data_IF_162532899932
#
_entry.id   IF_162532899932
#
_cell.length_a   1.000
_cell.length_b   1.000
_cell.length_c   1.000
_cell.angle_alpha   90.00
_cell.angle_beta   90.00
_cell.angle_gamma   90.00
#
_symmetry.space_group_name_H-M   'P 1'
#
loop_
_entity.id
_entity.type
_entity.pdbx_description
1 polymer ?
#
# COMPACT_ATOMS: atom_id res chain seq x y z
N UNK A 1 47.21 13.19 58.55
CA UNK A 1 48.67 12.46 57.29
C UNK A 1 48.32 11.73 56.33
N UNK A 2 48.25 12.24 55.19
CA UNK A 2 49.93 12.31 54.27
C UNK A 2 49.29 10.46 53.22
N UNK A 3 49.17 10.68 51.89
CA UNK A 3 49.35 11.32 51.19
C UNK A 3 49.05 10.17 50.07
N UNK A 4 48.44 11.34 48.78
CA UNK A 4 48.94 11.55 47.67
C UNK A 4 49.47 10.20 47.01
N UNK A 5 48.82 9.77 45.70
CA UNK A 5 49.51 9.86 44.46
C UNK A 5 48.65 9.59 43.23
N UNK A 6 48.53 10.58 42.06
CA UNK A 6 47.66 10.74 40.45
C UNK A 6 48.75 9.79 39.65
N UNK A 7 47.99 8.66 39.27
CA UNK A 7 48.10 8.58 37.86
C UNK A 7 47.44 8.59 36.90
N UNK A 8 47.55 9.75 35.53
CA UNK A 8 47.41 9.50 34.61
C UNK A 8 47.33 8.88 33.33
N UNK A 9 46.36 8.77 32.61
CA UNK A 9 46.93 8.34 31.07
C UNK A 9 45.72 6.83 30.62
N UNK A 10 45.38 6.85 30.03
CA UNK A 10 45.26 7.05 28.11
C UNK A 10 44.18 6.95 27.37
N UNK A 11 43.43 8.23 26.47
CA UNK A 11 42.90 7.90 25.97
C UNK A 11 42.81 6.26 24.65
N UNK A 12 41.71 5.98 24.83
CA UNK A 12 41.59 4.83 23.14
C UNK A 12 40.04 5.05 23.34
N UNK A 13 39.55 5.84 22.20
CA UNK A 13 38.81 5.61 21.49
C UNK A 13 38.42 4.78 20.61
N UNK A 14 37.75 3.74 21.26
CA UNK A 14 37.00 2.32 19.99
C UNK A 14 35.72 2.90 19.68
N UNK A 15 35.95 3.26 18.19
CA UNK A 15 34.52 3.58 17.59
C UNK A 15 33.96 2.07 17.32
N UNK A 16 33.01 1.83 18.13
CA UNK A 16 32.24 0.26 18.09
C UNK A 16 31.65 0.62 16.49
N UNK A 17 32.17 0.61 15.48
CA UNK A 17 31.43 0.10 14.30
C UNK A 17 30.40 -1.67 14.86
N UNK A 18 29.60 -1.55 15.37
CA UNK A 18 28.60 -2.74 15.26
C UNK A 18 29.09 -3.79 14.05
N UNK A 19 29.30 -4.74 14.10
CA UNK A 19 29.79 -5.46 12.96
C UNK A 19 28.02 -5.84 12.35
N UNK A 20 27.71 -5.33 11.23
CA UNK A 20 26.35 -6.09 10.74
C UNK A 20 26.44 -7.59 10.48
N UNK A 21 26.00 -7.84 11.53
CA UNK A 21 25.76 -9.33 11.53
C UNK A 21 24.73 -9.87 10.81
N UNK A 22 25.81 -10.48 9.74
CA UNK A 22 24.98 -11.05 8.53
C UNK A 22 23.69 -11.96 8.83
N UNK A 23 22.80 -11.77 8.87
CA UNK A 23 21.13 -12.41 8.96
C UNK A 23 21.25 -13.71 8.02
N UNK A 24 21.03 -14.65 9.29
CA UNK A 24 21.04 -15.75 8.20
C UNK A 24 19.67 -15.91 6.87
N UNK A 25 19.83 -16.39 5.76
CA UNK A 25 19.01 -16.31 5.01
C UNK A 25 17.57 -16.53 5.42
N UNK A 26 17.32 -17.43 6.25
CA UNK A 26 15.80 -18.01 6.68
C UNK A 26 15.27 -16.63 7.75
N UNK A 27 16.27 -15.86 8.20
CA UNK A 27 15.63 -14.71 8.99
C UNK A 27 15.30 -13.26 7.94
N UNK A 28 16.12 -13.59 6.56
CA UNK A 28 15.91 -12.50 5.77
C UNK A 28 14.04 -12.95 4.87
N UNK A 29 14.44 -14.13 4.49
CA UNK A 29 13.03 -14.84 4.29
C UNK A 29 12.01 -14.73 4.85
N UNK A 30 11.64 -15.06 6.35
CA UNK A 30 11.00 -14.16 7.52
C UNK A 30 10.19 -13.17 7.58
N UNK A 31 10.82 -11.95 7.92
CA UNK A 31 11.39 -10.54 7.50
C UNK A 31 10.56 -9.91 5.83
N UNK A 32 10.77 -10.47 4.76
CA UNK A 32 10.61 -9.96 3.43
C UNK A 32 8.86 -10.61 4.09
N UNK A 33 8.57 -12.26 3.97
CA UNK A 33 7.33 -12.80 4.15
C UNK A 33 6.55 -11.26 5.06
N UNK A 34 6.94 -11.23 6.37
CA UNK A 34 6.29 -10.57 7.08
C UNK A 34 6.18 -9.09 6.57
N UNK A 35 7.28 -8.29 5.83
CA UNK A 35 6.74 -6.83 5.25
C UNK A 35 5.63 -7.07 4.07
N UNK A 36 5.79 -8.34 3.07
CA UNK A 36 4.72 -8.42 2.12
C UNK A 36 3.42 -8.66 2.67
N UNK A 37 3.11 -9.55 3.99
CA UNK A 37 1.80 -9.63 4.66
C UNK A 37 1.29 -8.17 5.62
N UNK A 38 2.36 -7.54 5.51
CA UNK A 38 1.99 -5.99 5.96
C UNK A 38 1.12 -5.40 4.73
N UNK A 39 1.56 -4.97 3.86
CA UNK A 39 1.36 -4.92 2.77
C UNK A 39 -0.06 -5.50 2.30
N UNK A 40 -0.16 -6.69 2.44
CA UNK A 40 -1.70 -6.87 1.97
C UNK A 40 -2.77 -6.61 2.70
N UNK A 41 -2.30 -6.56 4.03
CA UNK A 41 -3.36 -6.21 5.09
C UNK A 41 -3.56 -4.54 5.03
N UNK A 42 -2.63 -3.97 4.80
CA UNK A 42 -2.63 -2.60 4.55
C UNK A 42 -4.06 -2.32 3.31
N UNK A 43 -3.73 -3.19 2.04
CA UNK A 43 -4.73 -2.92 0.82
C UNK A 43 -5.74 -3.78 1.14
N UNK A 44 -6.09 -5.00 2.03
CA UNK A 44 -7.61 -5.53 2.26
C UNK A 44 -8.62 -4.13 3.26
N UNK A 45 -7.55 -3.77 3.91
CA UNK A 45 -7.95 -2.53 5.11
C UNK A 45 -8.54 -1.08 3.91
N UNK A 46 -7.60 -1.04 3.28
CA UNK A 46 -8.01 -0.28 2.21
C UNK A 46 -9.56 -0.18 1.56
N UNK A 47 -9.61 -1.42 0.31
CA UNK A 47 -10.46 -1.82 -0.08
C UNK A 47 -12.00 -1.77 1.01
N UNK A 48 -11.93 -2.30 2.30
CA UNK A 48 -12.65 -2.00 3.18
C UNK A 48 -13.44 -0.72 3.38
N UNK A 49 -12.75 0.01 3.23
CA UNK A 49 -12.57 1.61 3.48
C UNK A 49 -13.32 2.16 1.92
N UNK A 50 -12.30 1.70 1.56
CA UNK A 50 -13.08 2.18 -0.11
C UNK A 50 -15.00 1.26 -0.31
N UNK A 51 -15.18 0.14 -0.21
CA UNK A 51 -16.31 -0.05 0.17
C UNK A 51 -16.96 0.64 0.86
N UNK A 52 -16.85 0.64 2.43
CA UNK A 52 -17.92 1.49 2.85
C UNK A 52 -18.08 3.07 2.37
N UNK A 53 -16.92 3.83 1.59
CA UNK A 53 -17.12 5.43 1.55
C UNK A 53 -18.55 4.94 0.12
N UNK A 54 -18.35 3.82 -0.76
CA UNK A 54 -19.29 3.58 -1.63
C UNK A 54 -20.46 3.75 -1.06
N UNK A 55 -21.05 2.70 0.27
CA UNK A 55 -21.96 2.58 0.75
C UNK A 55 -22.70 4.11 1.28
N UNK A 56 -21.87 5.30 2.00
CA UNK A 56 -22.59 5.87 2.31
C UNK A 56 -22.57 6.99 0.80
N UNK A 57 -21.64 7.02 0.29
CA UNK A 57 -22.31 8.06 -1.24
C UNK A 57 -23.65 7.42 -1.63
N UNK A 58 -24.50 6.22 -2.04
CA UNK A 58 -25.19 5.59 -2.17
C UNK A 58 -26.38 6.09 -1.53
N UNK A 59 -26.38 5.82 -0.27
CA UNK A 59 -27.00 6.04 0.72
C UNK A 59 -27.67 8.02 1.11
N UNK A 60 -25.98 8.56 1.03
CA UNK A 60 -26.09 10.31 1.09
C UNK A 60 -27.25 10.35 0.12
N UNK A 61 -26.78 9.84 -1.51
CA UNK A 61 -27.63 10.52 -2.78
C UNK A 61 -28.93 9.92 -2.66
N UNK A 62 -29.22 8.81 -2.32
CA UNK A 62 -30.85 8.63 -2.05
C UNK A 62 -31.92 9.45 -0.82
N UNK A 63 -30.82 9.75 0.25
CA UNK A 63 -31.26 10.73 0.99
C UNK A 63 -31.88 11.98 0.95
N UNK A 64 -30.86 12.33 -0.27
CA UNK A 64 -30.95 14.02 -0.68
C UNK A 64 -32.58 14.12 -1.65
N UNK A 65 -33.08 12.87 -2.26
CA UNK A 65 -34.02 12.69 -2.99
C UNK A 65 -35.36 12.58 -2.03
N UNK A 66 -35.09 12.64 -0.97
CA UNK A 66 -36.42 12.22 0.42
C UNK A 66 -36.44 13.19 1.39
N UNK A 67 -37.74 13.63 1.77
CA UNK A 67 -37.81 15.17 2.59
C UNK A 67 -37.51 14.95 3.91
N UNK A 68 -36.58 16.38 3.76
CA UNK A 68 -35.52 16.25 5.41
C UNK A 68 -36.62 15.90 6.67
N UNK A 69 -37.79 16.17 6.59
CA UNK A 69 -38.66 15.60 7.95
C UNK A 69 -38.65 14.28 8.07
N UNK A 70 -38.60 13.63 6.96
CA UNK A 70 -39.06 11.99 7.13
C UNK A 70 -38.05 11.86 8.30
N UNK A 71 -39.01 10.67 8.76
CA UNK A 71 -38.23 9.39 9.59
C UNK A 71 -37.63 8.51 9.27
N UNK A 72 -35.93 8.56 9.36
CA UNK A 72 -35.17 7.47 9.19
C UNK A 72 -34.75 6.71 10.47
N UNK A 73 -34.09 5.61 10.41
CA UNK A 73 -33.59 4.82 11.43
C UNK A 73 -31.93 4.17 11.29
N UNK A 74 -31.05 4.59 11.90
CA UNK A 74 -29.81 4.26 12.01
C UNK A 74 -29.66 3.37 12.71
N UNK A 75 -28.79 2.11 12.43
CA UNK A 75 -28.29 1.20 13.36
C UNK A 75 -26.85 1.75 14.04
N UNK A 76 -26.97 1.75 15.06
CA UNK A 76 -25.66 2.57 16.02
C UNK A 76 -25.19 1.64 16.85
N UNK A 77 -24.10 0.56 17.06
CA UNK A 77 -23.55 -0.22 17.83
C UNK A 77 -24.56 -1.25 18.57
N UNK A 78 -25.15 -1.69 17.42
CA UNK A 78 -26.42 -2.77 17.27
C UNK A 78 -27.37 -2.27 17.46
N UNK A 79 -27.72 -0.80 18.57
CA UNK A 79 -29.17 -0.22 18.34
C UNK A 79 -29.70 0.45 17.18
N UNK A 80 -31.23 0.27 17.13
CA UNK A 80 -31.40 1.15 16.05
C UNK A 80 -32.16 2.21 16.98
N UNK A 81 -31.60 3.13 15.97
CA UNK A 81 -31.96 5.01 16.45
C UNK A 81 -32.57 5.33 15.44
N UNK A 82 -34.16 6.07 16.00
CA UNK A 82 -35.19 6.79 14.92
C UNK A 82 -34.14 7.79 15.11
N UNK A 83 -34.38 8.61 13.83
CA UNK A 83 -33.73 10.09 13.64
C UNK A 83 -34.72 11.06 12.16
N UNK A 84 -34.48 12.04 11.79
CA UNK A 84 -34.19 12.25 10.69
C UNK A 84 -33.72 12.45 9.57
N UNK A 85 -34.20 12.66 8.68
CA UNK A 85 -33.25 12.88 7.18
C UNK A 85 -32.56 14.36 7.65
N UNK A 86 -32.68 15.25 7.74
CA UNK A 86 -32.08 16.68 7.87
C UNK A 86 -31.25 16.33 9.30
N UNK A 87 -31.04 15.29 10.44
CA UNK A 87 -30.02 15.14 11.20
C UNK A 87 -29.14 13.94 11.14
N UNK A 88 -29.40 13.15 10.02
CA UNK A 88 -28.54 12.08 9.31
C UNK A 88 -27.94 12.46 8.20
N UNK A 89 -28.38 13.07 7.51
CA UNK A 89 -27.47 13.53 6.59
C UNK A 89 -26.29 14.51 6.23
N UNK A 90 -25.87 15.31 7.18
CA UNK A 90 -25.03 15.68 7.43
C UNK A 90 -23.97 15.00 8.22
N UNK A 91 -24.27 14.48 8.99
CA UNK A 91 -23.70 13.39 9.82
C UNK A 91 -22.73 12.35 8.44
N UNK A 92 -23.56 11.92 7.95
CA UNK A 92 -23.30 10.83 6.79
C UNK A 92 -22.02 11.76 5.55
N UNK A 93 -22.59 12.94 5.64
CA UNK A 93 -20.91 13.89 4.60
C UNK A 93 -19.83 13.93 5.57
N UNK A 94 -19.92 14.21 6.84
CA UNK A 94 -19.23 14.12 7.54
C UNK A 94 -18.42 13.03 7.66
N UNK A 95 -18.73 11.77 8.02
CA UNK A 95 -18.56 10.76 7.63
C UNK A 95 -17.56 10.31 6.51
N UNK A 96 -18.31 10.64 5.21
CA UNK A 96 -18.11 10.50 3.99
C UNK A 96 -16.18 11.37 3.74
N UNK A 97 -16.34 12.13 4.06
CA UNK A 97 -15.41 13.42 4.11
C UNK A 97 -13.96 13.01 4.79
N UNK A 98 -14.55 12.11 5.85
CA UNK A 98 -13.21 11.94 7.07
C UNK A 98 -12.60 9.92 5.94
N UNK A 99 -13.76 9.24 5.73
CA UNK A 99 -13.55 8.12 5.22
C UNK A 99 -12.86 8.41 3.81
N UNK A 100 -12.70 9.53 3.12
CA UNK A 100 -12.27 9.94 1.98
C UNK A 100 -10.49 10.22 2.08
N UNK A 101 -10.38 11.25 3.37
CA UNK A 101 -9.13 11.19 3.84
C UNK A 101 -8.03 9.99 3.99
N UNK A 102 -9.03 9.02 5.17
CA UNK A 102 -8.32 7.67 5.35
C UNK A 102 -7.95 7.01 3.99
N UNK A 103 -8.94 7.12 3.12
CA UNK A 103 -8.47 6.34 1.88
C UNK A 103 -7.39 6.90 1.14
N UNK A 104 -6.87 8.23 1.42
CA UNK A 104 -5.32 9.01 0.67
C UNK A 104 -3.97 8.74 1.72
N UNK A 105 -4.24 8.70 3.21
CA UNK A 105 -3.84 8.42 3.61
C UNK A 105 -3.34 6.51 3.52
N UNK A 106 -4.36 6.07 3.67
CA UNK A 106 -4.07 4.68 3.21
C UNK A 106 -3.16 3.94 1.86
N UNK A 107 -3.86 4.73 1.12
CA UNK A 107 -2.43 4.98 -0.55
C UNK A 107 -1.31 5.68 -0.25
N UNK A 108 -1.17 6.37 0.41
CA UNK A 108 0.25 6.54 0.82
C UNK A 108 1.01 6.05 1.84
N UNK A 109 0.76 5.07 2.29
CA UNK A 109 0.99 4.18 3.64
C UNK A 109 1.52 2.75 2.35
N UNK A 110 0.89 2.32 1.95
CA UNK A 110 0.84 1.32 0.97
C UNK A 110 1.63 1.84 -0.15
N UNK A 111 1.82 2.68 -0.29
CA UNK A 111 3.25 3.27 -1.22
C UNK A 111 4.52 3.02 -0.37
N UNK A 112 4.49 3.81 0.87
CA UNK A 112 5.45 4.15 1.43
C UNK A 112 6.13 2.26 1.73
N UNK A 113 5.24 1.35 2.15
CA UNK A 113 5.36 0.22 2.48
C UNK A 113 6.15 -0.54 1.30
N UNK A 114 5.57 -0.24 -0.16
CA UNK A 114 6.10 -0.70 -1.29
C UNK A 114 7.78 -0.45 -1.52
N UNK A 115 7.70 1.15 -1.04
CA UNK A 115 9.58 1.56 -1.22
C UNK A 115 10.25 0.91 -0.25
N UNK A 116 9.85 0.02 1.03
CA UNK A 116 10.35 -0.34 2.03
C UNK A 116 10.63 -1.50 1.99
N UNK A 117 9.94 -2.22 1.05
CA UNK A 117 9.70 -3.44 0.44
C UNK A 117 10.51 -3.83 -0.70
N UNK A 118 11.10 -3.02 -1.58
CA UNK A 118 12.23 -3.26 -2.32
C UNK A 118 13.16 -2.69 -1.73
N UNK A 119 13.53 -1.71 -0.90
CA UNK A 119 14.81 -1.56 -0.77
C UNK A 119 15.38 -2.69 0.12
N UNK A 120 14.48 -3.12 1.15
CA UNK A 120 14.94 -4.45 1.55
C UNK A 120 15.05 -5.48 0.58
N UNK A 121 14.56 -5.70 -0.36
CA UNK A 121 14.94 -6.79 -1.28
C UNK A 121 16.11 -6.21 -2.02
N UNK A 122 16.48 -4.83 -2.13
CA UNK A 122 18.01 -4.72 -3.02
C UNK A 122 18.61 -4.59 -2.03
N UNK A 123 18.55 -4.34 -0.73
CA UNK A 123 19.38 -4.90 0.48
C UNK A 123 20.01 -5.96 0.86
N UNK A 124 19.29 -7.21 0.27
CA UNK A 124 19.60 -8.52 1.02
C UNK A 124 19.32 -9.11 -0.61
N UNK A 125 19.52 -8.29 -1.84
CA UNK A 125 19.52 -9.24 -3.37
C UNK A 125 19.02 -10.28 -3.13
N UNK A 126 17.22 -10.36 -2.63
CA UNK A 126 16.35 -11.00 -2.64
C UNK A 126 16.13 -11.27 -4.40
N UNK A 127 15.85 -12.25 -4.82
CA UNK A 127 15.66 -12.90 -6.52
C UNK A 127 14.43 -13.60 -6.32
N UNK A 128 13.60 -13.12 -6.60
CA UNK A 128 12.47 -13.48 -6.85
C UNK A 128 12.23 -14.91 -8.22
N UNK A 129 11.38 -15.80 -8.20
CA UNK A 129 11.60 -17.03 -8.85
C UNK A 129 10.54 -16.61 -10.15
N UNK A 130 11.10 -15.70 -11.33
CA UNK A 130 10.09 -15.69 -11.98
C UNK A 130 10.19 -14.10 -12.79
N UNK A 131 10.85 -13.53 -11.74
CA UNK A 131 11.62 -12.11 -12.42
C UNK A 131 12.80 -12.11 -13.49
N UNK A 132 12.79 -12.43 -14.75
CA UNK A 132 13.89 -12.28 -15.58
C UNK A 132 14.35 -11.02 -15.31
N UNK A 133 15.60 -10.57 -15.23
CA UNK A 133 16.10 -8.88 -15.29
C UNK A 133 15.48 -8.31 -16.97
N UNK A 134 14.29 -7.15 -16.82
CA UNK A 134 13.91 -6.14 -17.66
C UNK A 134 15.53 -5.86 -18.12
N UNK A 135 16.29 -6.31 -18.88
CA UNK A 135 17.73 -5.57 -19.67
C UNK A 135 17.00 -4.07 -19.93
N UNK A 136 17.74 -2.96 -19.78
CA UNK A 136 17.46 -1.70 -20.31
C UNK A 136 17.36 -1.85 -21.86
N UNK A 137 16.24 -1.67 -22.10
CA UNK A 137 16.63 -0.98 -23.43
C UNK A 137 17.87 -0.23 -24.39
N UNK A 138 18.85 -0.69 -24.91
CA UNK A 138 19.51 0.21 -25.17
C UNK A 138 19.06 0.10 -26.75
N UNK A 139 18.57 2.00 -27.31
CA UNK A 139 19.01 2.71 -28.17
C UNK A 139 18.65 2.00 -29.64
N UNK A 140 17.29 2.52 -29.99
CA UNK A 140 16.92 2.56 -31.55
C UNK A 140 18.61 3.00 -32.43
N UNK A 141 18.58 2.51 -33.27
CA UNK A 141 19.06 3.23 -34.65
C UNK A 141 18.38 2.85 -35.62
N UNK A 142 18.10 3.62 -36.33
CA UNK A 142 17.29 3.70 -37.74
C UNK A 142 18.10 3.01 -38.66
N UNK A 143 17.50 2.13 -39.71
CA UNK A 143 17.32 2.12 -41.03
C UNK A 143 16.41 1.36 -41.89
N UNK A 144 15.66 2.39 -42.57
CA UNK A 144 14.44 1.95 -43.44
C UNK A 144 14.61 0.97 -44.56
N UNK A 145 13.99 0.77 -44.90
CA UNK A 145 13.66 0.10 -46.68
C UNK A 145 13.75 -1.24 -46.40
N UNK A 146 12.31 -2.34 -47.32
CA UNK A 146 11.80 -2.30 -47.92
C UNK A 146 10.61 -3.15 -48.09
N UNK A 147 10.08 -3.31 -49.31
CA UNK A 147 8.95 -4.03 -49.44
C UNK A 147 8.80 -5.29 -49.70
N UNK A 148 7.95 -5.41 -49.37
CA UNK A 148 6.35 -7.31 -49.96
C UNK A 148 6.54 -8.38 -49.51
N UNK A 149 5.08 -8.31 -49.52
CA UNK A 149 4.18 -9.04 -50.03
C UNK A 149 4.10 -10.77 -48.65
N UNK A 150 2.85 -11.00 -48.87
CA UNK A 150 2.00 -12.16 -48.85
C UNK A 150 1.77 -12.73 -48.00
N UNK A 151 0.72 -12.76 -46.97
CA UNK A 151 -0.72 -13.68 -46.95
C UNK A 151 -0.40 -14.67 -46.42
N UNK A 152 -1.33 -15.19 -45.68
CA UNK A 152 -2.01 -16.03 -45.53
C UNK A 152 -3.13 -15.79 -44.04
N UNK A 153 -4.59 -16.04 -44.73
CA UNK A 153 -5.47 -15.93 -43.96
C UNK A 153 -5.86 -17.41 -43.04
N UNK A 154 -6.04 -17.21 -41.93
CA UNK A 154 -6.98 -18.73 -41.31
C UNK A 154 -7.71 -18.55 -40.44
N UNK A 155 -8.93 -18.33 -40.92
CA UNK A 155 -10.20 -18.05 -40.20
C UNK A 155 -10.69 -19.68 -40.09
N UNK A 156 -10.72 -19.41 -38.82
CA UNK A 156 -11.84 -20.83 -38.41
C UNK A 156 -12.69 -20.20 -37.79
N UNK A 157 -13.86 -20.53 -38.43
CA UNK A 157 -15.25 -20.65 -38.18
C UNK A 157 -15.63 -21.52 -37.46
N UNK A 158 -15.99 -21.96 -36.65
CA UNK A 158 -16.84 -23.30 -35.71
C UNK A 158 -17.72 -23.32 -35.44
N UNK A 159 -18.92 -23.33 -35.93
CA UNK A 159 -20.25 -23.70 -35.48
C UNK A 159 -20.59 -24.20 -34.51
N UNK A 160 -21.27 -24.58 -33.44
CA UNK A 160 -22.65 -25.23 -33.05
C UNK A 160 -22.93 -24.82 -31.64
#
# INVERSE_FOLDING_TARGET
MATQTATAASAAGSTSSKPKEKKSQEIIAAEFQQLRNQQLNLVNNLNAIEMDLKEHKTVIDTLKTVDPSRKCFRLVGGVLVEQTVAVVLPQLELNKSQLEKLIEEGKEQITKKGFEINQYKDEHNIKMRGQEPSQPAASEKESAADEKSSGNRNVLVGNL
#
